data_IF_120486775712
#
_entry.id   IF_120486775712
#
_cell.length_a   1.000
_cell.length_b   1.000
_cell.length_c   1.000
_cell.angle_alpha   90.00
_cell.angle_beta   90.00
_cell.angle_gamma   90.00
#
_symmetry.space_group_name_H-M   'P 1'
#
loop_
_entity.id
_entity.type
_entity.pdbx_description
1 polymer ?
#
# COMPACT_ATOMS: atom_id res chain seq x y z
N UNK A 1 43.50 -36.30 12.30
CA UNK A 1 42.75 -36.94 13.89
C UNK A 1 41.57 -36.19 13.38
N UNK A 2 40.48 -36.88 12.89
CA UNK A 2 39.13 -35.83 12.61
C UNK A 2 38.00 -36.15 14.40
N UNK A 3 37.85 -34.97 14.72
CA UNK A 3 36.78 -35.07 15.92
C UNK A 3 35.78 -34.77 15.88
N UNK A 4 34.50 -35.60 15.54
CA UNK A 4 33.52 -35.70 15.43
C UNK A 4 32.67 -35.26 17.11
N UNK A 5 32.20 -33.81 16.51
CA UNK A 5 31.59 -33.21 17.95
C UNK A 5 29.51 -33.96 17.32
N UNK A 6 29.23 -35.10 18.66
CA UNK A 6 28.13 -35.43 18.49
C UNK A 6 26.98 -34.24 19.36
N UNK A 7 26.11 -33.91 18.52
CA UNK A 7 24.96 -32.77 19.13
C UNK A 7 24.44 -33.58 19.58
N UNK A 8 23.56 -33.47 20.78
CA UNK A 8 22.69 -33.98 21.45
C UNK A 8 21.30 -33.40 21.21
N UNK A 9 19.96 -34.21 20.64
CA UNK A 9 18.79 -33.34 20.32
C UNK A 9 18.24 -33.42 21.72
N UNK A 10 17.42 -32.60 22.28
CA UNK A 10 16.37 -32.25 23.24
C UNK A 10 15.37 -32.01 22.21
N UNK A 11 14.43 -32.93 22.97
CA UNK A 11 12.64 -32.87 22.44
C UNK A 11 12.14 -31.95 22.97
N UNK A 12 11.57 -30.99 22.77
CA UNK A 12 10.45 -30.30 23.53
C UNK A 12 9.23 -30.91 23.22
N UNK A 13 8.61 -30.88 24.10
CA UNK A 13 7.14 -31.79 24.23
C UNK A 13 6.33 -30.54 24.49
N UNK A 14 5.36 -29.93 23.33
CA UNK A 14 4.57 -29.20 23.48
C UNK A 14 3.09 -29.57 23.63
N UNK A 15 2.49 -29.16 24.68
CA UNK A 15 1.34 -29.82 25.43
C UNK A 15 0.24 -28.40 24.93
N UNK A 16 -0.66 -28.98 23.94
CA UNK A 16 -2.08 -28.24 23.20
C UNK A 16 -2.54 -27.60 24.40
N UNK A 17 -3.09 -26.76 24.39
CA UNK A 17 -3.89 -26.15 25.54
C UNK A 17 -5.27 -25.79 24.35
N UNK A 18 -6.51 -26.73 24.62
CA UNK A 18 -7.92 -26.03 23.74
C UNK A 18 -8.84 -25.63 24.62
N UNK A 19 -8.64 -24.22 24.84
CA UNK A 19 -9.98 -23.20 25.38
C UNK A 19 -11.03 -23.11 24.20
N UNK A 20 -12.00 -24.21 24.61
CA UNK A 20 -13.54 -24.08 24.53
C UNK A 20 -13.95 -23.11 24.61
N UNK A 21 -14.57 -21.72 24.16
CA UNK A 21 -15.32 -20.63 24.53
C UNK A 21 -16.75 -20.96 23.61
N UNK A 22 -17.86 -21.46 24.88
CA UNK A 22 -19.37 -21.69 24.58
C UNK A 22 -19.65 -20.38 25.06
N UNK A 23 -20.21 -19.50 23.98
CA UNK A 23 -20.67 -18.60 23.98
C UNK A 23 -22.68 -18.30 24.12
N UNK A 24 -22.90 -18.38 24.60
CA UNK A 24 -24.82 -18.70 24.24
C UNK A 24 -25.55 -17.46 24.09
N UNK A 25 -26.61 -17.55 23.45
CA UNK A 25 -27.75 -16.46 23.77
C UNK A 25 -28.27 -16.31 22.34
N UNK A 26 -29.33 -16.59 21.93
CA UNK A 26 -30.75 -16.77 22.66
C UNK A 26 -31.51 -15.69 22.11
N UNK A 27 -32.49 -15.80 21.31
CA UNK A 27 -34.10 -14.81 21.10
C UNK A 27 -34.71 -15.58 19.69
N UNK A 28 -35.19 -16.32 19.80
CA UNK A 28 -36.35 -16.68 18.62
C UNK A 28 -37.32 -15.85 18.62
N UNK A 29 -38.58 -15.57 17.62
CA UNK A 29 -39.86 -15.77 17.46
C UNK A 29 -39.81 -15.83 16.10
N UNK A 30 -41.13 -17.51 16.36
CA UNK A 30 -41.60 -17.83 15.12
C UNK A 30 -42.84 -16.66 15.02
N UNK A 31 -43.29 -16.30 13.93
CA UNK A 31 -44.40 -16.29 13.40
C UNK A 31 -44.74 -16.78 12.16
N UNK A 32 -45.21 -17.83 11.34
CA UNK A 32 -45.98 -18.62 10.10
C UNK A 32 -47.34 -17.36 10.07
N UNK A 33 -47.37 -16.94 8.84
CA UNK A 33 -48.61 -16.58 7.95
C UNK A 33 -49.14 -16.18 6.61
N UNK A 34 -49.35 -17.53 5.98
CA UNK A 34 -50.15 -17.39 4.42
C UNK A 34 -50.62 -15.89 4.03
N UNK A 35 -50.75 -15.32 2.95
CA UNK A 35 -51.38 -14.84 2.62
C UNK A 35 -51.08 -14.07 1.11
N UNK A 36 -51.73 -14.92 0.04
CA UNK A 36 -51.93 -14.42 -1.11
C UNK A 36 -52.47 -13.41 -1.38
N UNK A 37 -52.26 -12.28 -2.25
CA UNK A 37 -53.40 -11.44 -3.01
C UNK A 37 -52.66 -10.85 -4.05
N UNK A 38 -53.03 -10.82 -5.51
CA UNK A 38 -52.80 -9.85 -6.55
C UNK A 38 -53.35 -8.50 -6.00
N UNK A 39 -53.11 -7.62 -6.53
CA UNK A 39 -53.90 -6.59 -7.26
C UNK A 39 -52.33 -5.20 -7.68
N UNK A 40 -52.88 -5.08 -9.12
CA UNK A 40 -52.47 -4.31 -9.93
C UNK A 40 -53.11 -2.68 -9.56
N UNK A 41 -52.24 -1.62 -9.64
CA UNK A 41 -52.78 -0.53 -9.57
C UNK A 41 -51.44 0.57 -10.41
N UNK A 42 -51.66 0.99 -11.01
CA UNK A 42 -51.17 2.24 -11.90
C UNK A 42 -51.33 3.47 -11.53
N UNK A 43 -50.74 4.38 -10.73
CA UNK A 43 -51.08 5.76 -10.72
C UNK A 43 -49.76 6.85 -11.12
N UNK A 44 -50.25 7.55 -12.43
CA UNK A 44 -49.48 8.64 -12.49
C UNK A 44 -48.43 9.93 -11.64
N UNK A 45 -47.96 10.45 -11.94
CA UNK A 45 -47.46 11.40 -11.79
C UNK A 45 -47.95 12.59 -11.60
N UNK A 46 -47.89 13.52 -10.69
CA UNK A 46 -47.77 15.08 -11.15
C UNK A 46 -46.04 15.46 -11.20
N UNK A 47 -46.09 16.16 -12.21
CA UNK A 47 -44.89 17.38 -12.40
C UNK A 47 -45.53 18.32 -11.47
N UNK A 48 -44.53 18.94 -10.05
CA UNK A 48 -44.56 20.39 -9.89
C UNK A 48 -43.44 21.21 -9.88
N UNK A 49 -43.10 22.10 -10.79
CA UNK A 49 -41.72 23.09 -10.94
C UNK A 49 -42.01 24.03 -9.47
N UNK A 50 -40.53 23.87 -9.46
CA UNK A 50 -40.52 24.93 -7.63
C UNK A 50 -39.18 25.73 -8.38
N UNK A 51 -38.89 26.93 -9.33
CA UNK A 51 -37.64 27.64 -9.51
C UNK A 51 -37.09 28.28 -8.01
N UNK A 52 -36.46 28.04 -6.87
CA UNK A 52 -35.65 29.44 -6.29
C UNK A 52 -34.86 29.65 -6.56
N UNK A 53 -34.70 31.02 -6.35
CA UNK A 53 -33.66 32.01 -6.26
C UNK A 53 -32.50 31.82 -5.62
N UNK A 54 -31.14 31.43 -6.33
CA UNK A 54 -29.79 31.88 -6.17
C UNK A 54 -29.83 32.85 -5.29
N UNK A 55 -29.02 33.41 -3.61
CA UNK A 55 -28.51 34.40 -3.14
C UNK A 55 -27.10 34.66 -3.83
N UNK A 56 -27.14 35.55 -4.68
CA UNK A 56 -25.57 36.11 -4.51
C UNK A 56 -25.35 36.95 -3.60
N UNK A 57 -23.92 35.95 -3.24
CA UNK A 57 -23.24 37.07 -2.27
C UNK A 57 -22.15 37.37 -2.49
N UNK A 58 -22.06 38.70 -2.75
CA UNK A 58 -20.96 39.56 -3.25
C UNK A 58 -19.98 39.87 -1.48
N UNK A 59 -19.04 39.14 -1.56
CA UNK A 59 -18.48 39.66 -0.47
C UNK A 59 -17.02 40.64 -1.06
N UNK A 60 -17.17 41.33 -1.03
CA UNK A 60 -16.11 41.76 -1.12
C UNK A 60 -15.55 42.00 -0.34
N UNK A 61 -14.46 41.04 0.36
CA UNK A 61 -13.51 41.12 1.68
C UNK A 61 -12.46 41.81 0.95
N UNK A 62 -11.53 43.16 2.09
CA UNK A 62 -10.52 43.69 1.62
C UNK A 62 -9.16 42.55 2.21
N UNK A 63 -8.69 42.36 1.39
CA UNK A 63 -7.25 41.62 1.10
C UNK A 63 -6.45 41.93 2.56
N UNK A 64 -6.30 41.65 4.20
CA UNK A 64 -5.03 41.62 4.58
C UNK A 64 -3.95 41.38 3.85
N UNK A 65 -2.80 42.09 3.70
CA UNK A 65 -1.49 42.23 3.63
C UNK A 65 -0.28 41.46 4.42
N UNK A 66 -1.01 40.50 4.80
CA UNK A 66 -0.04 39.28 5.66
C UNK A 66 -0.50 38.28 5.98
N UNK A 67 -1.25 37.74 5.97
CA UNK A 67 -1.63 36.21 5.77
C UNK A 67 -0.65 35.24 5.27
N UNK A 68 0.16 34.69 5.57
CA UNK A 68 0.75 33.99 5.26
C UNK A 68 0.06 32.46 4.56
N UNK A 69 -0.04 32.06 3.71
CA UNK A 69 -1.20 30.86 3.51
C UNK A 69 0.00 30.07 3.55
N UNK A 70 -1.33 28.95 4.29
CA UNK A 70 -1.04 27.69 4.64
C UNK A 70 -0.41 26.97 3.62
N UNK A 71 0.67 26.32 4.14
CA UNK A 71 1.05 25.23 2.87
C UNK A 71 0.13 24.37 2.23
N UNK A 72 -0.11 24.19 1.04
CA UNK A 72 -0.67 23.18 0.38
C UNK A 72 -0.90 21.69 1.11
N UNK A 73 0.12 21.41 1.39
CA UNK A 73 0.63 19.97 2.03
C UNK A 73 1.31 19.72 2.94
N UNK A 74 1.89 18.80 4.19
CA UNK A 74 2.72 18.31 4.97
C UNK A 74 4.20 18.37 4.27
N UNK A 75 3.91 18.10 2.53
CA UNK A 75 5.49 17.96 2.10
C UNK A 75 6.16 19.53 1.69
N UNK A 76 4.89 20.39 1.89
CA UNK A 76 5.37 21.81 1.31
C UNK A 76 5.75 23.07 2.58
N UNK A 77 4.93 21.92 3.94
CA UNK A 77 5.35 22.94 5.11
C UNK A 77 7.06 23.27 5.29
N UNK A 78 7.55 24.40 6.15
CA UNK A 78 9.07 24.92 5.93
C UNK A 78 9.36 23.87 7.22
N UNK A 79 10.53 23.40 6.81
CA UNK A 79 11.08 22.34 7.78
C UNK A 79 11.90 22.87 8.99
N UNK A 80 11.93 21.71 9.71
CA UNK A 80 12.90 22.07 11.01
C UNK A 80 14.79 22.59 10.08
N UNK A 81 15.36 23.57 10.76
CA UNK A 81 16.97 23.14 10.09
C UNK A 81 17.41 21.94 11.07
N UNK A 82 18.33 21.28 10.16
CA UNK A 82 19.24 20.35 11.13
C UNK A 82 19.90 20.68 11.86
N UNK A 83 20.82 21.43 12.04
CA UNK A 83 20.70 22.32 13.65
C UNK A 83 20.23 22.48 14.65
N UNK A 84 18.79 22.58 14.53
CA UNK A 84 18.08 22.65 15.35
C UNK A 84 17.26 21.40 15.55
N UNK A 85 17.57 20.15 14.89
CA UNK A 85 16.71 18.90 15.72
C UNK A 85 17.62 18.51 16.76
N UNK A 86 16.56 18.26 18.08
CA UNK A 86 17.09 17.73 18.79
C UNK A 86 15.50 17.31 19.91
N UNK A 87 16.03 15.95 20.39
CA UNK A 87 14.85 15.54 21.33
C UNK A 87 14.24 16.54 22.08
N UNK A 88 12.84 16.68 22.21
CA UNK A 88 12.41 17.44 23.48
C UNK A 88 12.51 17.18 24.57
N UNK A 89 13.03 16.00 25.40
CA UNK A 89 13.21 15.56 26.90
C UNK A 89 15.16 15.58 27.02
N UNK A 90 15.63 16.35 25.88
CA UNK A 90 17.00 16.84 25.87
C UNK A 90 17.62 15.52 25.38
N UNK A 91 19.07 15.84 25.71
CA UNK A 91 20.25 14.60 24.54
C UNK A 91 20.47 14.74 22.88
N UNK A 92 21.02 13.72 22.50
CA UNK A 92 21.29 14.03 20.74
C UNK A 92 20.29 12.46 20.00
N UNK A 93 20.10 12.75 18.82
CA UNK A 93 19.42 11.65 18.19
C UNK A 93 20.84 11.28 17.72
N UNK A 94 20.93 9.98 17.06
CA UNK A 94 22.38 8.97 16.78
C UNK A 94 22.53 9.64 15.32
N UNK A 95 23.76 9.59 14.98
CA UNK A 95 24.10 10.03 13.24
C UNK A 95 23.18 9.62 11.99
N UNK A 96 22.54 8.43 11.95
CA UNK A 96 21.36 7.58 11.65
C UNK A 96 19.72 8.26 11.45
N UNK A 97 19.85 8.60 12.97
CA UNK A 97 18.73 9.12 12.78
C UNK A 97 18.59 10.65 12.76
N UNK A 98 19.34 11.47 12.67
CA UNK A 98 19.46 12.39 11.82
C UNK A 98 19.36 12.77 10.77
N UNK A 99 20.16 11.62 10.20
CA UNK A 99 20.04 11.08 8.64
C UNK A 99 18.66 10.91 7.77
N UNK A 100 17.98 10.45 8.83
CA UNK A 100 16.78 10.00 8.58
C UNK A 100 15.61 11.75 8.27
N UNK A 101 15.71 12.74 9.76
CA UNK A 101 15.10 13.42 10.19
C UNK A 101 15.43 14.85 9.12
N UNK A 102 16.77 14.93 8.56
CA UNK A 102 16.96 15.99 7.75
C UNK A 102 15.99 15.98 6.37
N UNK A 103 15.87 17.49 6.48
CA UNK A 103 14.68 17.78 6.08
C UNK A 103 13.15 17.29 5.76
N UNK A 104 13.00 16.51 6.74
CA UNK A 104 11.72 15.50 7.05
C UNK A 104 10.46 16.18 8.50
N UNK A 105 10.95 16.85 9.10
CA UNK A 105 10.53 17.73 10.16
C UNK A 105 9.70 18.60 9.84
N UNK A 106 8.49 19.10 9.67
CA UNK A 106 7.78 20.03 9.55
C UNK A 106 8.34 21.30 10.54
N UNK A 107 8.03 22.45 10.84
CA UNK A 107 7.91 23.19 12.00
C UNK A 107 7.08 22.69 12.55
N UNK A 108 7.04 23.27 13.67
CA UNK A 108 5.89 22.86 15.13
C UNK A 108 5.69 20.92 15.13
N UNK A 109 6.58 20.30 14.53
CA UNK A 109 6.38 19.09 14.23
C UNK A 109 7.16 18.31 15.32
N UNK A 110 7.03 17.13 16.39
CA UNK A 110 8.22 16.95 17.04
C UNK A 110 9.15 15.83 16.21
N UNK A 111 10.28 16.22 16.38
CA UNK A 111 11.21 15.20 15.74
C UNK A 111 10.63 13.59 16.18
N UNK A 112 10.92 13.33 17.57
CA UNK A 112 10.49 12.44 17.98
C UNK A 112 9.32 11.16 17.09
N UNK A 113 8.47 12.11 17.09
CA UNK A 113 7.34 11.59 16.05
C UNK A 113 7.56 11.35 14.83
N UNK A 114 7.91 11.90 14.20
CA UNK A 114 9.02 11.77 13.05
C UNK A 114 9.25 10.67 12.49
N UNK A 115 10.34 10.70 13.48
CA UNK A 115 11.13 9.14 13.66
C UNK A 115 10.26 7.97 13.93
N UNK A 116 9.71 7.59 15.10
CA UNK A 116 9.02 6.99 15.16
C UNK A 116 7.92 6.27 13.84
N UNK A 117 7.71 7.11 13.05
CA UNK A 117 6.87 6.50 11.77
C UNK A 117 7.82 5.91 11.20
N UNK A 118 9.27 6.66 10.66
CA UNK A 118 10.19 5.58 10.02
C UNK A 118 10.90 4.58 11.05
N UNK A 119 10.88 4.17 12.36
CA UNK A 119 11.02 3.20 12.79
C UNK A 119 9.91 1.83 13.13
N UNK A 120 8.46 2.83 12.63
CA UNK A 120 7.33 1.51 12.65
C UNK A 120 7.26 1.23 11.19
N UNK A 121 7.62 1.99 10.02
CA UNK A 121 8.24 1.28 8.63
C UNK A 121 8.97 0.04 8.70
N UNK A 122 10.63 0.77 9.14
CA UNK A 122 11.40 -0.56 9.46
C UNK A 122 11.40 -1.73 9.81
N UNK A 123 10.06 -1.78 11.33
CA UNK A 123 10.00 -3.11 12.24
C UNK A 123 8.55 -3.61 11.32
N UNK A 124 7.92 -2.89 10.66
CA UNK A 124 6.86 -3.62 9.88
C UNK A 124 7.46 -4.56 8.48
N UNK A 125 8.32 -4.26 7.84
CA UNK A 125 9.30 -4.29 6.86
C UNK A 125 10.33 -5.49 7.22
N UNK A 126 11.01 -5.10 8.23
CA UNK A 126 11.40 -6.44 8.89
C UNK A 126 10.91 -7.46 9.38
N UNK A 127 9.41 -7.18 10.39
CA UNK A 127 8.80 -8.57 10.42
C UNK A 127 8.23 -9.15 9.08
N UNK A 128 7.36 -8.76 8.26
CA UNK A 128 7.26 -9.05 7.15
C UNK A 128 8.52 -9.77 6.60
N UNK A 129 9.54 -9.13 5.90
CA UNK A 129 10.35 -9.68 5.45
C UNK A 129 11.00 -10.75 6.23
N UNK A 130 10.94 -10.82 7.44
CA UNK A 130 11.67 -12.15 8.20
C UNK A 130 10.85 -13.51 7.54
N UNK A 131 10.06 -13.08 7.41
CA UNK A 131 8.67 -14.86 6.70
C UNK A 131 8.84 -14.48 5.35
N UNK A 132 8.85 -13.92 4.80
CA UNK A 132 7.96 -13.54 3.18
C UNK A 132 8.95 -11.91 2.93
N UNK A 133 9.74 -12.16 2.25
CA UNK A 133 10.37 -11.25 1.53
C UNK A 133 9.33 -10.40 0.32
N UNK A 134 8.80 -11.31 -0.32
CA UNK A 134 8.18 -10.62 -1.67
C UNK A 134 6.97 -10.27 -1.15
N UNK A 135 6.20 -10.65 0.27
CA UNK A 135 5.13 -10.01 0.73
C UNK A 135 5.83 -8.53 1.57
N UNK A 136 6.90 -8.53 1.96
CA UNK A 136 7.51 -7.07 1.99
C UNK A 136 7.42 -6.10 1.05
N UNK A 137 8.40 -6.56 -0.06
CA UNK A 137 7.54 -5.77 -1.26
C UNK A 137 6.82 -5.88 -2.09
N UNK A 138 5.02 -6.33 -1.77
CA UNK A 138 4.61 -6.36 -2.27
C UNK A 138 3.49 -5.00 -1.56
N UNK A 139 3.89 -5.00 -0.21
CA UNK A 139 2.93 -4.16 0.86
C UNK A 139 3.91 -2.38 0.31
N UNK A 140 4.77 -2.45 -0.87
CA UNK A 140 5.44 -1.26 -0.74
C UNK A 140 4.97 -0.66 -2.30
N UNK A 141 4.70 -2.01 -3.04
CA UNK A 141 4.17 -1.77 -4.78
C UNK A 141 2.95 -1.77 -4.43
N UNK A 142 1.75 -2.30 -3.29
CA UNK A 142 0.65 -1.80 -3.65
C UNK A 142 -0.10 -0.35 -2.65
N UNK A 143 1.41 0.17 -2.12
CA UNK A 143 1.42 1.57 -1.45
C UNK A 143 0.82 1.39 -0.07
N UNK A 144 0.18 0.14 0.56
CA UNK A 144 0.19 -0.15 2.07
C UNK A 144 1.75 0.63 3.11
N UNK A 145 2.37 1.09 2.23
CA UNK A 145 3.78 1.64 2.52
C UNK A 145 3.78 2.31 1.34
N UNK A 146 4.29 3.42 1.83
CA UNK A 146 4.89 4.32 0.61
C UNK A 146 5.67 3.94 0.06
N UNK A 147 6.49 4.08 -1.14
CA UNK A 147 7.38 3.87 -1.65
C UNK A 147 8.53 4.99 -1.08
N UNK A 148 8.20 6.46 -1.05
CA UNK A 148 9.02 7.28 -0.29
C UNK A 148 9.58 7.19 0.96
N UNK A 149 8.48 6.89 1.89
CA UNK A 149 8.79 6.25 3.02
C UNK A 149 9.48 5.23 3.68
N UNK A 150 9.28 4.35 2.74
CA UNK A 150 9.95 2.93 2.59
C UNK A 150 11.71 3.46 2.76
N UNK A 151 11.83 3.51 1.56
CA UNK A 151 13.45 4.65 0.63
C UNK A 151 13.70 5.57 1.81
N UNK A 152 13.18 6.44 2.33
CA UNK A 152 13.81 6.57 3.51
C UNK A 152 13.95 6.17 4.80
N UNK A 153 13.46 5.33 5.10
CA UNK A 153 13.48 4.50 6.48
C UNK A 153 14.36 3.89 5.84
N UNK A 154 14.47 3.24 5.08
CA UNK A 154 15.40 1.87 4.58
C UNK A 154 16.75 2.12 4.64
N UNK A 155 17.20 3.50 3.83
CA UNK A 155 18.58 4.13 3.67
C UNK A 155 19.42 4.72 5.22
N UNK A 156 18.30 5.40 6.02
CA UNK A 156 18.93 5.51 7.45
C UNK A 156 18.72 4.54 8.26
N UNK A 157 17.37 4.18 8.86
CA UNK A 157 17.12 3.32 10.02
C UNK A 157 17.36 1.70 10.11
N UNK A 158 17.22 1.41 8.74
CA UNK A 158 17.24 0.12 8.56
C UNK A 158 17.82 -0.83 7.24
N UNK A 159 18.91 -0.40 7.07
CA UNK A 159 19.71 -0.38 5.66
C UNK A 159 20.00 -2.11 5.06
N UNK A 160 19.97 -2.94 5.70
CA UNK A 160 19.76 -4.15 5.36
C UNK A 160 18.53 -5.07 4.63
N UNK A 161 17.59 -4.01 4.88
CA UNK A 161 16.54 -4.17 3.90
C UNK A 161 16.36 -3.61 2.42
N UNK A 162 17.41 -2.96 2.22
CA UNK A 162 17.47 -2.76 0.28
C UNK A 162 17.26 -3.34 -0.54
N UNK A 163 17.40 -4.85 -0.23
CA UNK A 163 16.74 -5.60 -1.40
C UNK A 163 15.53 -5.84 -1.58
N UNK A 164 14.36 -5.60 -0.57
CA UNK A 164 12.99 -5.34 -0.50
C UNK A 164 12.74 -4.13 -1.33
N UNK A 165 13.36 -2.92 -1.23
CA UNK A 165 13.33 -1.34 -2.20
C UNK A 165 13.36 -1.67 -3.23
N UNK A 166 14.35 -2.71 -3.47
CA UNK A 166 15.60 -2.67 -4.94
C UNK A 166 14.05 -3.77 -5.93
N UNK A 167 13.48 -4.70 -5.35
CA UNK A 167 12.59 -5.82 -5.75
C UNK A 167 10.94 -4.71 -5.82
N UNK A 168 10.78 -3.97 -4.93
CA UNK A 168 9.36 -2.83 -4.73
C UNK A 168 10.06 -1.90 -6.12
N UNK A 169 10.80 -1.45 -6.35
CA UNK A 169 11.21 -0.21 -7.27
C UNK A 169 11.02 -0.39 -8.61
N UNK A 170 10.80 -1.91 -9.40
CA UNK A 170 10.95 -2.08 -10.47
C UNK A 170 9.78 -2.98 -10.64
N UNK A 171 8.76 -3.47 -9.80
CA UNK A 171 7.34 -3.70 -9.57
C UNK A 171 6.54 -2.43 -9.59
N UNK A 172 5.31 -3.58 -10.06
CA UNK A 172 3.98 -2.50 -10.11
C UNK A 172 2.82 -2.95 -9.38
N UNK A 173 1.77 -2.48 -9.27
CA UNK A 173 0.74 -3.32 -8.24
C UNK A 173 -0.47 -3.49 -9.85
N UNK A 174 -1.50 -3.97 -9.13
CA UNK A 174 -3.03 -4.13 -10.64
C UNK A 174 -2.91 -3.18 -10.63
N UNK A 175 -3.88 -2.99 -12.77
CA UNK A 175 -3.88 -1.50 -13.29
C UNK A 175 -3.88 -1.42 -14.37
N UNK A 176 -3.79 -0.36 -15.48
CA UNK A 176 -3.54 -0.22 -16.57
C UNK A 176 -2.77 0.98 -16.25
N UNK A 177 -1.34 0.24 -17.38
CA UNK A 177 -0.48 0.42 -17.45
C UNK A 177 0.11 1.01 -18.83
N UNK A 178 1.23 1.98 -19.25
CA UNK A 178 1.79 2.35 -20.66
C UNK A 178 3.01 1.71 -20.59
N UNK A 179 3.49 0.70 -21.87
CA UNK A 179 4.83 0.09 -21.29
C UNK A 179 5.97 1.46 -22.04
N UNK A 180 6.84 1.44 -21.63
CA UNK A 180 7.85 2.47 -22.05
C UNK A 180 9.49 1.85 -21.59
N UNK A 181 10.29 2.12 -22.19
CA UNK A 181 11.74 1.64 -21.32
C UNK A 181 12.42 1.94 -20.31
N UNK A 182 11.58 3.22 -19.71
CA UNK A 182 11.62 3.29 -18.33
C UNK A 182 10.89 2.97 -17.37
N UNK A 183 10.19 2.49 -16.60
CA UNK A 183 9.13 2.67 -15.41
C UNK A 183 9.08 3.49 -14.86
N UNK A 184 7.86 3.97 -14.87
CA UNK A 184 7.42 5.20 -13.66
C UNK A 184 6.36 4.95 -13.25
N UNK A 185 6.44 4.95 -11.59
CA UNK A 185 5.30 4.35 -11.28
C UNK A 185 3.87 5.12 -11.08
N UNK A 186 3.13 3.99 -10.85
CA UNK A 186 1.43 4.35 -11.47
C UNK A 186 0.80 4.76 -12.78
N UNK A 187 2.21 4.96 -13.46
CA UNK A 187 2.03 5.45 -15.38
C UNK A 187 2.55 3.83 -16.48
N UNK A 188 3.60 3.86 -16.05
CA UNK A 188 4.42 3.05 -16.90
C UNK A 188 5.40 1.80 -16.71
N UNK A 189 5.13 0.56 -17.01
CA UNK A 189 6.14 -0.66 -16.83
C UNK A 189 7.37 -1.05 -17.79
N UNK A 190 8.40 -1.02 -17.83
CA UNK A 190 9.55 -1.34 -18.51
C UNK A 190 8.69 -2.82 -19.32
N UNK A 191 9.52 -3.22 -19.97
CA UNK A 191 9.71 -4.44 -20.72
C UNK A 191 10.43 -5.23 -19.55
N UNK A 192 10.37 -6.64 -19.63
CA UNK A 192 10.63 -7.51 -18.60
C UNK A 192 9.93 -9.11 -18.33
N UNK A 193 10.31 -9.40 -17.17
CA UNK A 193 9.68 -10.54 -16.62
C UNK A 193 9.31 -10.50 -15.46
N UNK A 194 8.25 -10.61 -14.83
CA UNK A 194 7.66 -10.34 -13.98
C UNK A 194 6.76 -11.19 -13.41
N UNK A 195 6.49 -11.26 -12.05
CA UNK A 195 5.79 -12.42 -11.10
C UNK A 195 4.97 -12.21 -10.17
N UNK A 196 4.01 -12.48 -10.07
CA UNK A 196 3.09 -12.11 -8.53
C UNK A 196 3.24 -13.16 -7.74
N UNK A 197 4.23 -13.14 -6.63
CA UNK A 197 4.29 -13.91 -5.60
C UNK A 197 3.38 -14.56 -5.17
N UNK A 198 1.68 -13.40 -4.58
CA UNK A 198 0.97 -14.05 -4.05
C UNK A 198 -0.71 -14.00 -4.47
N UNK A 199 -1.30 -14.04 -5.91
CA UNK A 199 -2.00 -13.76 -6.51
C UNK A 199 -3.10 -14.39 -6.02
N UNK A 200 -4.39 -13.62 -6.15
CA UNK A 200 -5.91 -14.07 -6.26
C UNK A 200 -6.14 -15.68 -6.73
N UNK A 201 -7.57 -15.93 -6.99
CA UNK A 201 -7.58 -17.26 -7.51
C UNK A 201 -8.01 -15.91 -8.66
N UNK A 202 -8.18 -15.56 -8.57
CA UNK A 202 -9.16 -14.52 -10.04
C UNK A 202 -7.95 -13.48 -10.69
N UNK A 203 -6.72 -13.55 -10.21
CA UNK A 203 -5.64 -12.92 -11.12
C UNK A 203 -5.44 -13.26 -12.65
N UNK A 204 -5.68 -12.30 -13.08
CA UNK A 204 -5.70 -12.13 -15.19
C UNK A 204 -4.88 -10.96 -15.48
N UNK A 205 -4.04 -10.99 -16.67
CA UNK A 205 -3.29 -9.89 -17.09
C UNK A 205 -3.71 -10.39 -18.35
N UNK A 206 -2.86 -9.00 -18.94
CA UNK A 206 -2.79 -8.78 -20.41
C UNK A 206 -1.87 -8.24 -21.19
N UNK A 207 -0.95 -8.14 -21.32
CA UNK A 207 0.06 -7.60 -22.83
C UNK A 207 -0.31 -7.35 -23.87
N UNK A 208 -0.70 -6.14 -24.42
CA UNK A 208 -0.89 -5.69 -26.10
C UNK A 208 -0.15 -5.20 -26.64
N UNK A 209 0.28 -5.13 -27.39
CA UNK A 209 0.92 -5.14 -28.89
C UNK A 209 0.93 -3.17 -29.61
N UNK A 210 1.39 -2.99 -30.26
CA UNK A 210 1.09 -1.86 -30.73
C UNK A 210 0.01 -1.76 -31.90
N UNK A 211 -0.34 -2.66 -32.32
CA UNK A 211 -1.40 -3.30 -33.30
C UNK A 211 -2.76 -3.29 -32.71
N UNK A 212 -2.89 -3.34 -31.14
CA UNK A 212 -3.77 -4.29 -29.90
C UNK A 212 -3.64 -6.00 -30.14
N UNK A 213 -3.52 -6.41 -30.82
CA UNK A 213 -3.07 -7.97 -30.65
C UNK A 213 -2.30 -7.88 -29.29
N UNK A 214 -2.97 -9.14 -28.43
CA UNK A 214 -2.20 -9.73 -27.34
C UNK A 214 -1.17 -10.75 -27.05
N UNK A 215 0.08 -10.05 -26.52
CA UNK A 215 1.53 -10.61 -26.82
C UNK A 215 1.48 -11.19 -25.89
N UNK A 216 0.86 -11.75 -24.65
CA UNK A 216 0.72 -12.42 -23.13
C UNK A 216 -0.21 -12.30 -22.67
N UNK A 217 -0.98 -13.14 -21.65
CA UNK A 217 -2.07 -13.61 -21.10
C UNK A 217 -2.12 -14.38 -20.35
N UNK A 218 -2.81 -14.37 -19.70
CA UNK A 218 -3.30 -15.33 -18.42
C UNK A 218 -3.95 -15.40 -17.20
N UNK A 219 -4.63 -16.19 -16.90
CA UNK A 219 -5.45 -16.45 -15.26
C UNK A 219 -4.49 -17.36 -14.46
N UNK A 220 -4.39 -16.92 -13.32
CA UNK A 220 -3.27 -17.20 -12.13
C UNK A 220 -3.87 -19.01 -12.10
N UNK A 221 -3.33 -19.59 -12.08
CA UNK A 221 -3.51 -21.06 -12.21
C UNK A 221 -2.37 -21.90 -11.61
N UNK A 222 -0.95 -21.47 -11.93
CA UNK A 222 0.41 -22.46 -11.71
C UNK A 222 0.69 -22.57 -10.42
N UNK A 223 1.11 -23.43 -9.80
CA UNK A 223 1.68 -23.54 -8.64
C UNK A 223 2.76 -23.08 -8.58
N UNK A 224 2.97 -21.88 -7.70
CA UNK A 224 4.35 -20.80 -8.02
C UNK A 224 4.13 -19.02 -7.98
N UNK A 225 2.88 -18.99 -8.32
CA UNK A 225 2.29 -18.07 -8.73
C UNK A 225 2.07 -17.48 -10.05
N UNK A 226 1.45 -16.11 -10.44
CA UNK A 226 1.69 -15.96 -12.14
C UNK A 226 2.72 -15.07 -12.31
N UNK A 227 2.93 -15.39 -13.90
CA UNK A 227 4.13 -15.47 -14.53
C UNK A 227 3.69 -14.16 -15.60
N UNK A 228 4.56 -13.07 -15.90
CA UNK A 228 4.01 -12.55 -16.86
C UNK A 228 5.31 -12.16 -17.86
N UNK A 229 5.10 -11.73 -19.19
CA UNK A 229 6.13 -11.42 -19.95
C UNK A 229 5.57 -10.16 -20.25
N UNK A 230 6.45 -9.03 -20.37
CA UNK A 230 6.88 -7.77 -21.44
C UNK A 230 7.01 -7.15 -22.21
N UNK A 231 7.64 -7.74 -23.60
CA UNK A 231 8.14 -7.82 -24.12
C UNK A 231 8.49 -6.35 -24.55
N UNK A 232 9.80 -5.80 -25.53
CA UNK A 232 9.79 -4.36 -25.65
C UNK A 232 8.99 -3.99 -26.69
N UNK A 233 8.23 -4.47 -27.48
CA UNK A 233 6.85 -3.75 -28.41
C UNK A 233 6.00 -4.08 -27.95
N UNK A 234 5.98 -4.28 -27.05
CA UNK A 234 4.70 -3.86 -26.43
C UNK A 234 4.09 -2.59 -26.03
N UNK A 235 3.26 -2.15 -25.87
CA UNK A 235 2.04 -0.62 -25.76
C UNK A 235 1.73 -0.80 -24.60
N UNK A 236 0.47 -1.80 -24.04
CA UNK A 236 0.18 -1.99 -22.60
C UNK A 236 0.14 -3.08 -21.72
N UNK A 237 0.10 -3.29 -20.47
CA UNK A 237 0.16 -3.88 -19.36
C UNK A 237 -1.47 -3.58 -18.78
N UNK A 238 -2.35 -4.68 -18.18
CA UNK A 238 -3.43 -4.86 -17.80
C UNK A 238 -3.24 -5.98 -16.92
N UNK A 239 -3.51 -5.93 -15.52
CA UNK A 239 -3.95 -7.07 -14.58
C UNK A 239 -5.17 -6.52 -13.69
N UNK A 240 -5.42 -7.67 -12.81
CA UNK A 240 -6.53 -7.09 -12.20
C UNK A 240 -6.61 -8.63 -11.23
N UNK A 241 -6.66 -8.17 -9.80
CA UNK A 241 -6.38 -9.59 -8.98
C UNK A 241 -4.88 -10.44 -8.61
N UNK A 242 -4.08 -10.00 -9.04
CA UNK A 242 -2.86 -9.97 -9.09
C UNK A 242 -2.23 -9.56 -8.05
N UNK A 243 -2.42 -8.66 -7.28
CA UNK A 243 -2.33 -7.31 -6.06
C UNK A 243 -0.88 -7.01 -6.31
N UNK A 244 0.34 -7.12 -6.63
CA UNK A 244 1.54 -6.69 -7.31
C UNK A 244 2.37 -7.60 -8.16
N UNK A 245 3.05 -7.12 -8.73
CA UNK A 245 3.84 -8.11 -9.92
C UNK A 245 5.48 -7.32 -9.52
N UNK A 246 6.35 -7.90 -9.27
CA UNK A 246 7.73 -8.24 -9.30
C UNK A 246 8.64 -8.51 -9.76
N UNK A 247 9.76 -7.51 -10.05
CA UNK A 247 10.98 -8.12 -11.60
C UNK A 247 11.39 -9.52 -11.12
N UNK A 248 11.09 -10.70 -11.59
CA UNK A 248 11.85 -11.97 -12.02
C UNK A 248 13.72 -12.18 -12.56
#
# INVERSE_FOLDING_TARGET
MIRIHRRAAAAVLVTAAAVLLSGCGGGGHDTAADGKSKDKATVSAPSAGGTAPAPSASSTGAQDPGTTEAPGSAADAPKVPDAQLTPPGGGTFTAEQKTYLSGRVPKGTDPVAVLEGGQEICDRLTRTAATDKDAAATAIVTGDITMAGAEAAVDSLCPDLKPVITAASRGFADGTFTVAATAVAGKSVAPGHYRAPHPSPNCTWRVTGKDGSTLDSGPSGSPGGARLTVPAGARGVTSSGCYAWLAG
#
